data_IF_405945984811
#
_entry.id   IF_405945984811
#
_cell.length_a   1.000
_cell.length_b   1.000
_cell.length_c   1.000
_cell.angle_alpha   90.00
_cell.angle_beta   90.00
_cell.angle_gamma   90.00
#
_symmetry.space_group_name_H-M   'P 1'
#
loop_
_entity.id
_entity.type
_entity.pdbx_description
1 polymer ?
#
# COMPACT_ATOMS: atom_id res chain seq x y z
N UNK A 1 0.00 7.57 -5.60
CA UNK A 1 -0.46 7.49 -3.94
C UNK A 1 -0.05 6.01 -3.37
N UNK A 2 0.23 5.79 -1.91
CA UNK A 2 1.01 5.06 -1.32
C UNK A 2 -0.86 3.94 -1.47
N UNK A 3 -0.26 2.66 -2.00
CA UNK A 3 -1.28 1.88 -1.96
C UNK A 3 -1.46 0.67 -1.20
N UNK A 4 -0.07 0.07 -0.75
CA UNK A 4 -0.10 -1.06 0.35
C UNK A 4 1.38 -0.88 1.20
N UNK A 5 1.63 -1.68 2.62
CA UNK A 5 2.70 -1.66 2.83
C UNK A 5 2.81 -2.68 3.68
N UNK A 6 4.23 -3.04 3.13
CA UNK A 6 4.51 -4.74 3.97
C UNK A 6 5.90 -4.19 4.90
N UNK A 7 5.92 -5.33 5.87
CA UNK A 7 7.05 -5.10 6.34
C UNK A 7 7.37 -6.58 6.97
N UNK A 8 8.55 -7.03 6.36
CA UNK A 8 9.60 -8.24 6.53
C UNK A 8 10.27 -8.59 7.56
N UNK A 9 10.76 -9.47 7.90
CA UNK A 9 12.35 -9.85 8.56
C UNK A 9 13.01 -10.29 7.04
N UNK A 10 13.86 -9.72 7.81
CA UNK A 10 15.49 -9.88 6.17
C UNK A 10 15.80 -11.32 6.53
N UNK A 11 16.00 -12.21 7.54
CA UNK A 11 16.92 -13.20 7.83
C UNK A 11 15.54 -15.23 7.16
N UNK A 12 14.75 -14.83 7.26
CA UNK A 12 13.76 -16.01 6.44
C UNK A 12 12.44 -15.11 5.91
N UNK A 13 12.18 -13.52 5.60
CA UNK A 13 11.20 -13.57 4.87
C UNK A 13 9.85 -13.67 5.80
N UNK A 14 9.70 -13.60 7.14
CA UNK A 14 8.41 -13.41 8.14
C UNK A 14 7.91 -12.28 7.84
N UNK A 15 6.56 -11.93 7.48
CA UNK A 15 6.17 -10.64 7.77
C UNK A 15 5.22 -10.33 8.64
N UNK A 16 5.89 -9.48 9.34
CA UNK A 16 5.63 -8.48 10.53
C UNK A 16 4.67 -7.97 11.14
N UNK A 17 4.54 -7.15 9.95
CA UNK A 17 3.04 -6.19 9.92
C UNK A 17 2.93 -6.09 8.28
N UNK A 18 1.57 -5.69 8.08
CA UNK A 18 1.07 -4.74 6.66
C UNK A 18 0.20 -4.32 7.44
N UNK A 19 -0.20 -3.26 6.25
CA UNK A 19 -1.36 -2.03 6.10
C UNK A 19 -2.44 -2.84 6.07
N UNK A 20 -3.60 -2.91 6.72
CA UNK A 20 -4.65 -3.67 6.56
C UNK A 20 -5.29 -3.42 5.35
N UNK A 21 -5.63 -3.78 4.21
CA UNK A 21 -6.16 -3.79 2.83
C UNK A 21 -7.52 -4.17 4.05
N UNK A 22 -8.84 -3.38 3.65
CA UNK A 22 -9.99 -3.44 4.01
C UNK A 22 -10.50 -4.79 3.80
N UNK A 23 -9.97 -5.64 3.46
CA UNK A 23 -10.33 -6.90 2.60
C UNK A 23 -10.00 -8.39 3.39
N UNK A 24 -9.38 -8.17 4.68
CA UNK A 24 -9.27 -9.58 5.30
C UNK A 24 -10.75 -9.53 5.85
N UNK A 25 -11.30 -8.77 5.64
CA UNK A 25 -12.92 -8.44 6.34
C UNK A 25 -14.10 -8.78 5.30
N UNK A 26 -13.62 -8.68 4.14
CA UNK A 26 -14.87 -8.94 2.90
C UNK A 26 -15.21 -10.26 2.90
N UNK A 27 -13.79 -10.93 3.29
CA UNK A 27 -14.26 -12.62 2.95
C UNK A 27 -15.11 -13.65 4.24
N UNK A 28 -15.27 -12.84 5.33
CA UNK A 28 -16.14 -13.37 6.26
C UNK A 28 -17.51 -12.48 5.75
N UNK A 29 -17.86 -11.23 5.24
CA UNK A 29 -19.20 -10.45 5.25
C UNK A 29 -19.34 -10.69 3.83
N UNK A 30 -18.95 -10.99 2.51
CA UNK A 30 -19.68 -11.49 1.63
C UNK A 30 -20.69 -12.34 1.17
N UNK A 31 -20.48 -13.21 2.71
CA UNK A 31 -21.60 -14.29 2.22
C UNK A 31 -22.83 -13.41 3.02
N UNK A 32 -23.11 -12.06 3.69
CA UNK A 32 -24.33 -11.83 4.44
C UNK A 32 -25.02 -10.21 3.75
N UNK A 33 -23.83 -10.06 2.23
CA UNK A 33 -24.66 -8.69 1.95
C UNK A 33 -24.58 -9.10 0.05
N UNK A 34 -24.89 -10.30 -0.10
CA UNK A 34 -25.58 -10.65 -1.82
C UNK A 34 -26.94 -10.56 -1.64
N UNK A 35 -27.58 -10.17 -0.39
CA UNK A 35 -29.51 -10.27 -0.51
C UNK A 35 -29.74 -8.67 0.02
N UNK A 36 -29.31 -7.97 -0.15
CA UNK A 36 -30.37 -6.71 -0.13
C UNK A 36 -30.15 -5.90 -1.73
N UNK A 37 -31.36 -7.01 -2.55
CA UNK A 37 -32.55 -6.32 -3.43
C UNK A 37 -33.17 -5.22 -2.56
N UNK A 38 -33.36 -4.48 -2.84
CA UNK A 38 -33.95 -3.25 -2.73
C UNK A 38 -35.67 -4.30 -2.99
N UNK A 39 -36.50 -4.87 -2.02
CA UNK A 39 -37.76 -5.02 -2.02
C UNK A 39 -38.42 -4.17 -2.42
N UNK A 40 -39.46 -3.98 -3.33
CA UNK A 40 -39.48 -3.02 -4.01
C UNK A 40 -41.01 -2.90 -3.78
N UNK A 41 -41.09 -3.02 -2.37
CA UNK A 41 -42.62 -3.29 -1.52
C UNK A 41 -42.79 -2.21 -0.29
N UNK A 42 -41.93 -1.22 -0.52
CA UNK A 42 -41.86 -0.14 1.20
C UNK A 42 -41.95 1.63 -0.07
N UNK A 43 -43.04 1.80 -1.03
CA UNK A 43 -43.05 2.89 -1.68
C UNK A 43 -44.42 3.00 -2.56
N UNK A 44 -45.55 2.14 -1.67
CA UNK A 44 -46.92 2.61 -1.76
C UNK A 44 -47.34 3.46 -1.57
N UNK A 45 -47.37 4.99 -2.75
CA UNK A 45 -48.10 6.80 -2.24
C UNK A 45 -47.40 8.12 -2.49
N UNK A 46 -46.13 7.38 -3.26
CA UNK A 46 -45.21 8.56 -3.32
C UNK A 46 -45.63 8.42 -4.99
N UNK A 47 -45.76 10.01 -5.53
CA UNK A 47 -45.51 9.85 -7.29
C UNK A 47 -44.45 9.67 -7.77
N UNK A 48 -44.68 9.17 -9.12
CA UNK A 48 -43.57 8.62 -9.79
C UNK A 48 -42.24 10.14 -9.84
N UNK A 49 -41.19 9.43 -9.43
CA UNK A 49 -40.00 10.58 -10.21
C UNK A 49 -40.38 11.07 -11.79
N UNK A 50 -40.06 12.58 -11.96
CA UNK A 50 -39.97 13.06 -12.99
C UNK A 50 -38.71 12.43 -14.04
N UNK A 51 -39.20 12.09 -14.84
CA UNK A 51 -37.81 11.47 -15.93
C UNK A 51 -36.69 11.86 -16.04
N UNK A 52 -36.45 13.13 -15.33
CA UNK A 52 -35.08 13.92 -14.96
C UNK A 52 -34.33 13.04 -13.64
N UNK A 53 -35.44 12.54 -12.71
CA UNK A 53 -34.76 12.12 -11.53
C UNK A 53 -34.40 10.45 -11.61
N UNK A 54 -35.37 10.08 -12.75
CA UNK A 54 -34.90 8.78 -13.11
C UNK A 54 -33.45 8.59 -13.55
N UNK A 55 -33.17 9.84 -15.04
CA UNK A 55 -31.90 9.62 -15.21
C UNK A 55 -30.87 9.41 -14.60
N UNK A 56 -30.76 11.12 -13.40
CA UNK A 56 -30.17 11.85 -12.55
C UNK A 56 -29.21 10.13 -11.58
N UNK A 57 -30.47 9.29 -11.56
CA UNK A 57 -30.39 8.29 -10.57
C UNK A 57 -29.67 7.01 -11.33
N UNK A 58 -30.09 7.22 -12.46
CA UNK A 58 -29.60 5.83 -13.55
C UNK A 58 -27.64 6.22 -13.95
N UNK A 59 -27.76 7.46 -14.09
CA UNK A 59 -26.32 7.67 -14.01
C UNK A 59 -25.54 7.87 -12.79
N UNK A 60 -26.11 8.30 -11.39
CA UNK A 60 -25.02 7.71 -10.51
C UNK A 60 -24.99 6.68 -9.92
N UNK A 61 -25.94 5.20 -10.36
CA UNK A 61 -25.15 4.10 -10.24
C UNK A 61 -24.36 3.77 -10.81
N UNK A 62 -24.69 3.92 -12.74
CA UNK A 62 -23.75 3.72 -13.73
C UNK A 62 -22.26 4.73 -13.25
N UNK A 63 -22.47 5.38 -12.52
CA UNK A 63 -21.16 6.18 -11.78
C UNK A 63 -20.50 5.19 -10.71
N UNK A 64 -21.25 4.98 -9.80
CA UNK A 64 -20.91 4.19 -8.65
C UNK A 64 -20.28 2.52 -9.07
N UNK A 65 -21.11 2.17 -10.07
CA UNK A 65 -20.79 0.48 -10.68
C UNK A 65 -19.78 1.13 -11.58
N UNK A 66 -19.20 2.01 -12.08
CA UNK A 66 -18.28 2.33 -12.68
C UNK A 66 -17.12 2.24 -12.09
N UNK A 67 -16.90 3.39 -10.68
CA UNK A 67 -16.31 3.06 -9.91
C UNK A 67 -15.24 1.90 -9.30
N UNK A 68 -16.95 1.19 -8.78
CA UNK A 68 -16.78 -0.16 -8.27
C UNK A 68 -15.99 -1.17 -8.97
N UNK A 69 -16.42 -1.07 -10.27
CA UNK A 69 -15.41 -1.98 -11.02
C UNK A 69 -13.80 -1.33 -12.02
N UNK A 70 -13.61 -0.09 -11.24
CA UNK A 70 -12.83 0.19 -11.86
C UNK A 70 -11.42 -0.22 -10.46
N UNK A 71 -12.38 -0.35 -9.16
CA UNK A 71 -11.55 -0.05 -7.88
C UNK A 71 -11.22 -1.73 -7.91
N UNK A 72 -12.07 -2.63 -8.50
CA UNK A 72 -11.80 -4.28 -8.08
C UNK A 72 -10.78 -4.75 -9.19
N UNK A 73 -10.78 -3.89 -10.34
CA UNK A 73 -9.65 -4.36 -11.71
C UNK A 73 -8.14 -3.62 -10.86
N UNK A 74 -8.54 -2.30 -9.96
CA UNK A 74 -6.98 -2.32 -9.25
C UNK A 74 -6.77 -3.22 -8.18
N UNK A 75 -7.59 -3.51 -7.24
CA UNK A 75 -7.48 -4.46 -6.49
C UNK A 75 -6.67 -6.00 -6.99
N UNK A 76 -7.26 -6.65 -7.91
CA UNK A 76 -6.52 -7.68 -8.92
C UNK A 76 -5.43 -7.62 -9.02
N UNK A 77 -5.18 -6.35 -9.83
CA UNK A 77 -3.67 -5.82 -10.17
C UNK A 77 -2.21 -5.92 -9.09
N UNK A 78 -3.02 -4.99 -7.81
CA UNK A 78 -2.42 -4.69 -6.58
C UNK A 78 -2.32 -6.00 -5.99
N UNK A 79 -3.09 -7.36 -5.84
CA UNK A 79 -2.84 -8.42 -5.54
C UNK A 79 -1.69 -9.35 -6.23
N UNK A 80 -2.04 -9.49 -7.43
CA UNK A 80 -0.30 -9.63 -8.49
C UNK A 80 1.22 -8.67 -7.97
N UNK A 81 0.76 -7.88 -7.95
CA UNK A 81 1.81 -7.11 -6.95
C UNK A 81 2.71 -7.63 -5.97
N UNK A 82 1.31 -7.67 -4.51
CA UNK A 82 1.61 -8.95 -3.58
C UNK A 82 2.42 -10.05 -3.77
N UNK A 83 1.89 -10.64 -4.39
CA UNK A 83 2.72 -12.06 -4.84
C UNK A 83 4.08 -11.92 -5.31
N UNK A 84 4.07 -10.91 -6.27
CA UNK A 84 5.65 -10.83 -7.34
C UNK A 84 6.51 -10.48 -5.80
N UNK A 85 6.26 -8.94 -5.47
CA UNK A 85 7.18 -8.50 -4.39
C UNK A 85 7.54 -9.60 -3.00
N UNK A 86 6.70 -10.75 -2.74
CA UNK A 86 6.96 -12.28 -1.71
C UNK A 86 8.35 -12.97 -2.41
N UNK A 87 8.11 -13.13 -3.77
CA UNK A 87 9.19 -13.36 -4.86
C UNK A 87 10.47 -12.74 -4.54
N UNK A 88 10.51 -11.43 -4.56
CA UNK A 88 11.58 -10.40 -4.53
C UNK A 88 12.08 -10.65 -2.90
N UNK A 89 11.37 -10.53 -1.80
CA UNK A 89 12.08 -10.46 -0.75
C UNK A 89 12.79 -11.98 -0.51
N UNK A 90 12.23 -12.89 -0.94
CA UNK A 90 12.85 -14.49 -0.94
C UNK A 90 14.27 -14.23 -1.19
N UNK A 91 14.92 -13.00 -2.29
CA UNK A 91 16.06 -13.31 -2.97
C UNK A 91 17.17 -11.73 -2.03
N UNK A 92 16.34 -10.75 -1.33
CA UNK A 92 16.70 -9.88 -0.52
C UNK A 92 17.75 -10.89 0.43
N UNK A 93 19.27 -10.23 0.76
CA UNK A 93 19.98 -10.13 1.91
C UNK A 93 20.42 -9.46 2.44
N UNK A 94 20.97 -9.42 3.93
CA UNK A 94 21.87 -8.50 4.55
C UNK A 94 22.74 -7.54 3.78
N UNK A 95 23.17 -8.39 2.55
CA UNK A 95 24.53 -7.60 1.60
C UNK A 95 23.19 -6.84 1.01
N UNK A 96 22.29 -7.31 0.35
CA UNK A 96 21.22 -6.30 -0.62
C UNK A 96 21.10 -5.16 -0.84
N UNK A 97 21.43 -3.90 -1.53
CA UNK A 97 21.15 -2.57 -1.42
C UNK A 97 20.41 -2.35 -0.18
N UNK A 98 20.74 -1.49 0.67
CA UNK A 98 19.78 -1.08 1.84
C UNK A 98 18.91 0.16 1.39
N UNK A 99 18.64 0.31 0.05
CA UNK A 99 17.40 1.27 -0.46
C UNK A 99 17.37 0.85 -1.78
N UNK A 100 15.94 0.45 -2.30
CA UNK A 100 15.77 0.48 -4.09
C UNK A 100 14.47 0.17 -4.39
N UNK A 101 14.25 1.05 -5.69
CA UNK A 101 13.06 1.22 -6.09
C UNK A 101 13.19 0.04 -7.42
N UNK A 102 11.27 -0.38 -7.30
CA UNK A 102 11.79 -1.52 -8.45
C UNK A 102 10.50 -0.94 -8.68
N UNK A 103 10.68 -0.62 -10.27
CA UNK A 103 9.14 -0.17 -11.50
C UNK A 103 8.76 -1.58 -11.92
N UNK A 104 7.32 -1.07 -11.67
CA UNK A 104 6.42 -2.34 -12.55
C UNK A 104 4.74 -1.74 -12.77
N UNK A 105 5.78 -1.03 -14.28
CA UNK A 105 4.58 -0.89 -15.10
C UNK A 105 3.49 0.76 -14.38
N UNK A 106 2.40 0.08 -13.82
CA UNK A 106 1.22 1.05 -13.38
C UNK A 106 1.97 1.49 -12.11
N UNK A 107 2.63 0.43 -11.27
CA UNK A 107 3.23 0.87 -10.00
C UNK A 107 4.66 0.90 -9.83
N UNK A 108 5.12 1.21 -8.47
CA UNK A 108 6.73 1.84 -8.51
C UNK A 108 6.98 1.22 -6.50
N UNK A 109 7.32 0.17 -6.45
CA UNK A 109 7.84 -0.85 -5.18
C UNK A 109 9.18 0.26 -4.89
N UNK A 110 9.09 0.94 -3.27
CA UNK A 110 10.15 1.06 -3.18
C UNK A 110 9.71 0.16 -1.57
N UNK A 111 11.58 -0.20 -1.55
CA UNK A 111 12.12 -0.68 -0.34
C UNK A 111 13.16 -0.33 0.48
N UNK A 112 13.29 -0.18 1.87
CA UNK A 112 13.91 0.21 2.57
C UNK A 112 14.33 -1.02 3.81
N UNK A 113 15.91 -1.38 4.41
CA UNK A 113 16.18 -2.29 5.10
C UNK A 113 16.85 -1.75 5.92
N UNK A 114 16.24 -1.74 7.27
CA UNK A 114 16.71 -1.40 8.47
C UNK A 114 17.03 -1.71 9.32
N UNK A 115 18.53 -2.33 10.10
CA UNK A 115 18.42 -3.39 10.97
C UNK A 115 18.30 -4.89 10.31
N UNK A 116 17.13 -6.06 10.84
CA UNK A 116 16.70 -7.33 10.79
C UNK A 116 15.13 -6.77 10.29
N UNK A 117 15.06 -6.16 9.50
CA UNK A 117 13.77 -5.50 8.83
C UNK A 117 13.68 -5.02 7.55
N UNK A 118 13.10 -4.90 6.97
CA UNK A 118 12.89 -4.78 5.21
C UNK A 118 11.06 -4.21 5.43
N UNK A 119 11.15 -2.85 5.24
CA UNK A 119 10.15 -1.79 4.93
C UNK A 119 9.94 -1.94 3.00
N UNK A 120 8.76 -1.83 3.01
CA UNK A 120 8.29 -2.18 1.62
C UNK A 120 7.03 -1.30 1.46
N UNK A 121 6.89 -0.27 0.29
CA UNK A 121 5.53 0.10 -0.10
C UNK A 121 5.46 0.16 -1.28
N UNK A 122 4.05 -0.44 -2.26
CA UNK A 122 3.48 -0.40 -3.00
C UNK A 122 3.20 0.95 -3.23
N UNK A 123 3.36 2.48 -4.02
CA UNK A 123 2.49 3.38 -4.77
C UNK A 123 2.39 3.30 -5.88
N UNK A 124 1.50 4.25 -6.96
CA UNK A 124 1.45 4.36 -8.05
C UNK A 124 2.99 5.51 -8.88
N UNK A 125 2.71 4.81 -9.76
CA UNK A 125 4.48 5.23 -10.84
C UNK A 125 4.42 6.73 -10.84
N UNK A 126 3.50 7.53 -10.76
CA UNK A 126 2.60 8.82 -10.50
C UNK A 126 3.70 9.80 -8.89
N UNK A 127 3.66 8.53 -8.43
CA UNK A 127 4.34 9.00 -6.55
C UNK A 127 5.88 9.58 -6.65
N UNK A 128 5.65 10.60 -5.80
CA UNK A 128 6.83 11.12 -5.97
C UNK A 128 7.86 10.40 -4.57
N UNK A 129 9.04 9.61 -5.71
CA UNK A 129 10.25 9.21 -4.82
C UNK A 129 10.17 9.49 -3.31
N UNK A 130 10.84 10.41 -3.49
CA UNK A 130 11.59 11.70 -2.27
C UNK A 130 10.15 11.31 -0.73
N UNK A 131 8.94 11.39 -1.05
CA UNK A 131 7.30 10.91 0.01
C UNK A 131 7.79 9.80 -0.23
N UNK A 132 7.69 8.54 -0.90
CA UNK A 132 8.21 7.55 -1.16
C UNK A 132 8.91 6.75 0.57
N UNK A 133 9.82 7.51 0.06
CA UNK A 133 11.13 6.51 1.28
C UNK A 133 10.76 7.75 2.50
N UNK A 134 10.82 8.76 2.29
CA UNK A 134 10.06 9.37 3.61
C UNK A 134 9.00 8.55 4.60
N UNK A 135 8.30 8.35 4.05
CA UNK A 135 7.16 7.80 4.40
C UNK A 135 8.17 5.79 5.05
N UNK A 136 8.87 5.66 4.32
CA UNK A 136 9.17 4.24 4.79
C UNK A 136 10.43 4.44 6.15
N UNK A 137 11.49 5.52 5.88
CA UNK A 137 11.65 6.18 7.20
C UNK A 137 10.96 5.97 8.06
N UNK A 138 9.87 6.74 8.22
CA UNK A 138 9.39 7.21 9.65
C UNK A 138 8.81 6.19 10.24
N UNK A 139 8.23 5.04 9.07
CA UNK A 139 7.96 3.92 9.92
C UNK A 139 8.69 3.07 10.15
N UNK A 140 10.08 2.94 9.65
CA UNK A 140 11.24 2.32 9.87
C UNK A 140 11.77 2.59 11.76
N UNK A 141 11.76 4.24 11.70
CA UNK A 141 11.63 4.41 12.94
C UNK A 141 10.85 4.16 14.48
N UNK A 142 9.60 3.94 13.76
CA UNK A 142 8.84 4.27 14.92
C UNK A 142 8.43 2.37 15.37
N UNK A 143 8.93 1.51 14.19
CA UNK A 143 9.02 0.31 14.50
C UNK A 143 9.92 -0.24 15.31
N UNK A 144 11.26 0.34 14.78
CA UNK A 144 12.48 0.00 15.82
C UNK A 144 12.25 0.45 16.86
N UNK A 145 11.44 1.34 17.55
CA UNK A 145 11.49 1.74 18.36
C UNK A 145 10.63 1.06 19.33
N UNK A 146 9.23 1.02 18.90
CA UNK A 146 8.40 -0.17 19.34
C UNK A 146 8.61 -1.30 19.98
N UNK A 147 9.11 -2.06 18.58
CA UNK A 147 9.84 -3.55 18.20
C UNK A 147 10.76 -4.13 18.02
N UNK A 148 12.08 -3.04 17.37
CA UNK A 148 13.26 -3.95 17.32
C UNK A 148 13.97 -4.49 17.84
N UNK A 149 14.29 -4.96 19.49
CA UNK A 149 14.32 -6.11 20.24
C UNK A 149 13.41 -7.32 20.12
N UNK A 150 12.25 -7.26 19.85
CA UNK A 150 11.30 -8.41 19.47
C UNK A 150 11.24 -8.95 17.89
N UNK A 151 12.17 -8.02 17.34
CA UNK A 151 11.76 -8.83 15.48
C UNK A 151 12.24 -10.33 15.51
N UNK A 152 13.68 -10.21 16.02
CA UNK A 152 14.20 -11.58 16.05
C UNK A 152 13.59 -12.85 16.70
N UNK A 153 13.38 -12.25 17.94
CA UNK A 153 12.51 -13.46 18.48
C UNK A 153 10.78 -14.13 17.65
N UNK A 154 10.40 -12.91 17.18
CA UNK A 154 9.21 -13.30 16.49
C UNK A 154 8.97 -14.65 15.74
N UNK A 155 8.01 -15.70 15.67
CA UNK A 155 7.87 -17.16 15.53
C UNK A 155 6.70 -16.78 14.47
N UNK A 156 5.60 -16.01 14.76
CA UNK A 156 4.48 -15.79 13.64
C UNK A 156 4.27 -14.88 12.59
N UNK A 157 3.54 -15.32 11.70
CA UNK A 157 3.21 -14.54 10.49
C UNK A 157 2.60 -13.01 11.67
N UNK A 158 2.97 -11.74 11.52
CA UNK A 158 1.62 -10.58 11.21
C UNK A 158 2.20 -10.62 13.41
N UNK A 159 3.11 -11.14 13.68
CA UNK A 159 3.24 -10.78 15.07
C UNK A 159 2.71 -9.43 15.32
N UNK A 160 3.04 -8.52 14.80
CA UNK A 160 3.08 -7.12 15.30
C UNK A 160 1.90 -5.79 14.94
N UNK A 161 0.44 -6.91 15.18
CA UNK A 161 -0.41 -6.25 14.44
C UNK A 161 -1.00 -5.05 15.04
N UNK A 162 -0.55 -4.37 16.43
CA UNK A 162 -0.51 -3.35 16.90
C UNK A 162 -0.05 -2.44 16.74
N UNK A 163 0.51 -2.72 15.36
CA UNK A 163 1.00 -1.44 14.51
C UNK A 163 0.67 -0.84 13.48
N UNK A 164 -0.35 -1.95 12.96
CA UNK A 164 -1.58 -1.45 11.72
C UNK A 164 -2.04 0.27 11.94
N UNK A 165 -1.90 0.24 13.19
CA UNK A 165 -3.15 1.73 13.24
C UNK A 165 -1.84 2.52 12.82
N UNK A 166 -0.84 2.66 13.11
CA UNK A 166 0.66 3.54 12.75
C UNK A 166 0.47 3.63 11.65
N UNK A 167 0.71 2.57 11.04
CA UNK A 167 0.65 2.54 9.28
C UNK A 167 -0.21 3.18 8.85
N UNK A 168 -1.48 2.82 9.35
CA UNK A 168 -2.83 3.06 8.78
C UNK A 168 -2.89 5.25 8.77
N UNK A 169 -2.55 5.63 9.97
CA UNK A 169 -2.31 6.90 10.14
C UNK A 169 -1.03 7.92 9.16
N UNK A 170 0.00 6.95 8.93
CA UNK A 170 0.98 7.53 8.69
C UNK A 170 0.63 7.70 7.11
N UNK A 171 0.04 6.40 6.70
CA UNK A 171 -0.49 5.99 5.21
C UNK A 171 -1.47 7.11 4.39
N UNK A 172 -2.52 7.74 5.84
CA UNK A 172 -3.66 8.80 5.19
C UNK A 172 -2.47 10.40 5.22
N UNK A 173 -1.92 10.21 5.99
CA UNK A 173 -0.85 11.93 6.19
C UNK A 173 -0.33 11.88 4.40
N UNK A 174 0.62 10.88 3.93
CA UNK A 174 1.18 11.02 3.02
C UNK A 174 0.29 10.72 1.47
N UNK A 175 -0.82 10.12 1.82
CA UNK A 175 -2.12 10.32 1.19
C UNK A 175 -2.10 11.66 0.31
N UNK A 176 -2.11 12.49 1.53
CA UNK A 176 -2.87 14.04 1.52
C UNK A 176 -1.81 15.34 0.95
N UNK A 177 -0.94 14.40 -0.04
CA UNK A 177 0.17 15.32 -0.67
C UNK A 177 -0.05 17.13 -0.66
N UNK A 178 -1.64 17.26 -1.00
CA UNK A 178 -2.07 18.26 -0.72
C UNK A 178 -1.79 19.25 -0.27
N UNK A 179 -2.36 19.11 1.26
CA UNK A 179 -1.99 19.66 2.64
C UNK A 179 -0.63 20.06 3.11
N UNK A 180 0.08 19.17 2.28
CA UNK A 180 1.48 19.23 2.22
C UNK A 180 1.96 20.29 1.47
N UNK A 181 1.80 20.52 0.26
CA UNK A 181 2.21 21.61 -0.77
C UNK A 181 1.59 22.74 -0.57
N UNK A 182 0.19 22.75 -0.04
CA UNK A 182 -0.37 24.44 -0.68
C UNK A 182 -0.93 24.75 0.58
N UNK A 183 0.03 25.43 1.69
CA UNK A 183 0.01 26.70 2.88
C UNK A 183 -1.36 26.64 3.49
N UNK A 184 -0.99 25.93 4.91
CA UNK A 184 -0.82 27.16 6.42
C UNK A 184 -0.14 27.02 7.33
N UNK A 185 1.32 27.31 7.31
CA UNK A 185 1.29 27.56 8.80
C UNK A 185 2.09 26.21 9.72
N UNK A 186 1.39 25.69 9.21
CA UNK A 186 1.65 24.33 10.45
C UNK A 186 2.36 22.48 9.98
N UNK A 187 3.26 22.61 8.51
CA UNK A 187 3.58 21.49 8.26
C UNK A 187 4.82 22.26 7.73
N UNK A 188 5.21 23.47 7.92
CA UNK A 188 6.48 23.35 6.44
C UNK A 188 7.94 23.22 7.80
N UNK A 189 8.08 23.07 8.63
CA UNK A 189 8.64 22.24 9.67
C UNK A 189 8.92 20.25 9.42
N UNK A 190 7.87 20.12 8.72
CA UNK A 190 8.19 18.92 7.96
C UNK A 190 8.71 18.58 6.87
N UNK A 191 8.44 19.59 6.12
CA UNK A 191 8.80 19.58 4.84
C UNK A 191 10.46 20.12 4.46
N UNK A 192 10.65 20.94 5.48
CA UNK A 192 12.36 21.44 5.75
C UNK A 192 12.54 20.07 6.51
N UNK A 193 12.58 19.50 6.96
CA UNK A 193 13.03 18.25 7.65
C UNK A 193 13.15 16.83 6.65
N UNK A 194 11.55 17.11 5.57
CA UNK A 194 11.86 15.88 4.48
C UNK A 194 13.14 16.15 3.73
N UNK A 195 13.54 17.66 3.36
CA UNK A 195 14.71 18.26 2.61
C UNK A 195 15.84 17.65 3.36
N UNK A 196 15.97 18.09 4.88
CA UNK A 196 17.39 17.23 5.19
C UNK A 196 17.62 16.45 5.58
N UNK A 197 16.76 14.71 5.90
CA UNK A 197 16.59 13.72 6.29
C UNK A 197 16.94 12.85 4.86
N UNK A 198 16.97 13.59 3.70
CA UNK A 198 16.78 12.25 2.17
C UNK A 198 17.94 12.85 1.51
N UNK A 199 19.18 13.34 1.82
CA UNK A 199 20.22 14.06 1.24
C UNK A 199 20.56 13.35 -0.07
N UNK A 200 19.82 11.61 -0.11
CA UNK A 200 20.76 11.01 -1.48
C UNK A 200 19.57 10.23 -2.28
N UNK A 201 18.33 10.59 -2.12
CA UNK A 201 17.31 9.93 -2.88
C UNK A 201 17.47 9.49 -4.22
N UNK A 202 18.63 10.28 -5.37
CA UNK A 202 18.75 10.68 -6.15
C UNK A 202 20.07 9.33 -6.50
N UNK A 203 20.51 8.88 -5.38
CA UNK A 203 21.36 7.72 -5.40
C UNK A 203 20.77 6.33 -5.45
N UNK A 204 19.67 6.40 -4.83
CA UNK A 204 18.78 5.09 -4.89
C UNK A 204 18.40 4.46 -5.97
N UNK A 205 19.49 3.04 -6.11
CA UNK A 205 19.10 2.48 -7.34
C UNK A 205 17.34 2.52 -7.81
N UNK A 206 17.52 2.04 -9.08
CA UNK A 206 16.35 1.90 -9.71
C UNK A 206 16.42 0.44 -10.71
N UNK A 207 15.21 -0.51 -10.15
CA UNK A 207 15.36 -1.78 -11.01
C UNK A 207 13.89 -2.11 -11.62
N UNK A 208 14.37 -3.14 -12.71
CA UNK A 208 12.63 -3.64 -13.21
C UNK A 208 12.24 -4.98 -12.26
N UNK A 209 11.07 -4.63 -12.53
CA UNK A 209 10.44 -5.98 -11.59
C UNK A 209 10.90 -7.27 -12.69
N UNK A 210 10.51 -7.05 -13.65
CA UNK A 210 10.62 -7.83 -14.75
C UNK A 210 12.11 -8.55 -14.88
N UNK A 211 12.99 -8.26 -14.85
CA UNK A 211 14.50 -8.62 -14.73
C UNK A 211 14.64 -8.93 -13.53
N UNK A 212 14.12 -8.20 -12.53
CA UNK A 212 13.83 -9.35 -11.01
C UNK A 212 13.62 -10.69 -10.78
N UNK A 213 12.44 -10.84 -11.52
CA UNK A 213 11.33 -12.26 -11.54
C UNK A 213 12.39 -13.00 -12.31
N UNK A 214 12.33 -12.56 -14.16
CA UNK A 214 12.97 -13.75 -14.77
C UNK A 214 14.29 -13.89 -15.11
N UNK A 215 15.40 -13.43 -14.18
CA UNK A 215 16.60 -13.74 -13.33
C UNK A 215 16.47 -14.94 -12.90
N UNK A 216 15.56 -14.88 -11.97
CA UNK A 216 15.70 -16.34 -10.60
C UNK A 216 15.04 -17.68 -11.45
N UNK A 217 14.37 -17.71 -12.64
CA UNK A 217 13.95 -18.31 -13.95
C UNK A 217 15.00 -19.38 -14.69
N UNK A 218 16.29 -18.19 -14.89
CA UNK A 218 17.57 -18.83 -15.24
C UNK A 218 18.30 -19.57 -14.94
N UNK A 219 18.53 -20.10 -13.55
CA UNK A 219 19.68 -20.22 -12.58
C UNK A 219 18.92 -21.46 -12.05
N UNK A 220 18.65 -22.56 -12.30
CA UNK A 220 18.17 -23.73 -12.34
C UNK A 220 17.99 -24.94 -13.25
N UNK A 221 19.01 -24.23 -14.43
CA UNK A 221 19.45 -25.49 -15.39
C UNK A 221 21.19 -24.66 -15.89
N UNK A 222 21.59 -25.94 -14.81
CA UNK A 222 22.70 -25.91 -15.64
C UNK A 222 23.32 -26.99 -13.92
#
# INVERSE_FOLDING_TARGET
MVRSTTIFRISDGLPLAASVDDETRTDMCSVAIADVRPTAHALEGLPPPTADVQILWSWNFQLCAASRRADAQTEKALTEYKQQSKLIFRRLTPNSEPACSIESGDYTLHYLIVGPAIYMCICDSSYPRKLAFSYLDELSKEFQRSYGDKIDSAQRPYAFMGFDTFISKTTRLYKDSRSLTNGQQQGATQLDQLNENLKDVTRIMTKNMEDLLWRGDSLDRE
#
